data_IF_794214821515
#
_entry.id   IF_794214821515
#
_cell.length_a   1.000
_cell.length_b   1.000
_cell.length_c   1.000
_cell.angle_alpha   90.00
_cell.angle_beta   90.00
_cell.angle_gamma   90.00
#
_symmetry.space_group_name_H-M   'P 1'
#
loop_
_entity.id
_entity.type
_entity.pdbx_description
1 polymer ?
#
# COMPACT_ATOMS: atom_id res chain seq x y z
N UNK A 1 13.73 8.83 -2.29
CA UNK A 1 12.12 9.72 -1.55
C UNK A 1 12.63 10.65 -0.04
N UNK A 2 12.60 11.82 0.49
CA UNK A 2 13.02 12.28 1.91
C UNK A 2 11.69 11.34 2.50
N UNK A 3 12.30 10.89 3.56
CA UNK A 3 12.05 10.20 4.68
C UNK A 3 10.70 10.51 5.25
N UNK A 4 10.63 12.01 5.40
CA UNK A 4 8.93 12.53 5.43
C UNK A 4 8.16 12.12 4.66
N UNK A 5 8.33 12.04 3.53
CA UNK A 5 7.68 12.28 2.04
C UNK A 5 6.66 10.55 2.72
N UNK A 6 8.04 9.39 2.49
CA UNK A 6 7.60 7.88 2.98
C UNK A 6 6.88 7.67 4.14
N UNK A 7 7.03 8.86 4.94
CA UNK A 7 6.29 8.17 6.69
C UNK A 7 4.86 9.27 6.23
N UNK A 8 4.59 10.39 5.50
CA UNK A 8 3.20 10.67 4.83
C UNK A 8 2.78 9.78 3.46
N UNK A 9 3.86 8.75 2.72
CA UNK A 9 2.91 7.56 2.10
C UNK A 9 1.98 6.66 2.86
N UNK A 10 3.04 6.23 4.15
CA UNK A 10 3.01 4.96 5.01
C UNK A 10 1.18 5.39 5.31
N UNK A 11 1.42 6.77 5.97
CA UNK A 11 0.16 7.31 6.28
C UNK A 11 -1.03 7.14 5.81
N UNK A 12 -0.61 7.60 4.17
CA UNK A 12 -1.58 7.42 3.54
C UNK A 12 -2.19 5.98 3.03
N UNK A 13 -1.63 5.01 3.05
CA UNK A 13 -1.73 4.38 2.86
C UNK A 13 -3.03 3.43 4.10
N UNK A 14 -2.20 3.58 5.03
CA UNK A 14 -3.16 2.88 6.26
C UNK A 14 -4.44 3.39 6.66
N UNK A 15 -4.56 5.11 6.05
CA UNK A 15 -5.90 5.74 5.74
C UNK A 15 -7.00 5.51 4.83
N UNK A 16 -6.33 4.92 3.65
CA UNK A 16 -7.07 4.36 2.76
C UNK A 16 -7.35 2.92 2.61
N UNK A 17 -6.77 1.97 3.42
CA UNK A 17 -6.96 0.65 3.78
C UNK A 17 -7.94 0.78 5.28
N UNK A 18 -8.29 1.97 6.07
CA UNK A 18 -8.92 1.69 6.99
C UNK A 18 -10.96 2.64 6.21
N UNK A 19 -10.54 3.04 4.80
CA UNK A 19 -11.90 3.25 4.18
C UNK A 19 -12.38 2.05 3.27
N UNK A 20 -11.54 1.13 3.35
CA UNK A 20 -12.48 -0.09 2.49
C UNK A 20 -13.33 -0.75 3.60
N UNK A 21 -14.37 -0.69 3.65
CA UNK A 21 -15.40 -1.44 4.31
C UNK A 21 -15.71 -2.81 4.33
N UNK A 22 -15.35 -3.33 3.45
CA UNK A 22 -15.61 -5.04 2.50
C UNK A 22 -14.51 -5.93 3.52
N UNK A 23 -13.54 -4.93 4.06
CA UNK A 23 -12.32 -5.85 5.07
C UNK A 23 -11.51 -5.14 6.00
N UNK A 24 -10.91 -6.24 6.71
CA UNK A 24 -10.51 -5.15 7.61
C UNK A 24 -8.98 -5.71 7.43
N UNK A 25 -8.53 -4.47 7.57
CA UNK A 25 -7.09 -4.50 7.42
C UNK A 25 -6.39 -4.17 8.90
N UNK A 26 -5.27 -4.94 9.42
CA UNK A 26 -4.52 -4.53 10.84
C UNK A 26 -3.09 -4.71 10.46
N UNK A 27 -2.36 -3.57 10.22
CA UNK A 27 -0.95 -3.51 10.32
C UNK A 27 -0.12 -4.16 11.52
N UNK A 28 0.38 -5.05 10.64
CA UNK A 28 1.58 -6.21 11.44
C UNK A 28 3.17 -5.40 11.52
N UNK A 29 3.17 -4.53 10.65
CA UNK A 29 4.78 -4.35 11.03
C UNK A 29 5.25 -3.48 9.30
N UNK A 30 5.82 -2.49 9.92
CA UNK A 30 7.07 -1.47 8.80
C UNK A 30 7.91 -2.51 8.27
N UNK A 31 8.18 -2.78 7.19
CA UNK A 31 9.81 -3.72 6.86
C UNK A 31 10.40 -2.70 6.37
N UNK A 32 11.78 -2.88 6.92
CA UNK A 32 13.01 -1.93 6.59
C UNK A 32 13.30 -1.79 5.09
N UNK A 33 13.52 -1.28 4.23
CA UNK A 33 13.69 -1.11 2.88
C UNK A 33 15.17 -0.14 3.11
N UNK A 34 16.42 -0.62 1.97
CA UNK A 34 17.25 -0.06 1.54
C UNK A 34 17.15 0.72 0.47
N UNK A 35 15.73 0.85 -0.26
CA UNK A 35 15.81 1.95 -1.44
C UNK A 35 14.73 2.97 -0.99
N UNK A 36 15.21 3.63 -1.15
CA UNK A 36 14.56 5.37 -0.57
C UNK A 36 13.73 5.66 -1.20
N UNK A 37 12.57 4.84 -2.69
CA UNK A 37 11.97 5.32 -3.48
C UNK A 37 10.72 4.36 -2.88
N UNK A 38 11.13 3.53 -2.14
CA UNK A 38 10.54 1.89 -1.65
C UNK A 38 9.77 2.23 -0.53
N UNK A 39 8.84 1.77 -0.05
CA UNK A 39 8.35 1.09 1.45
C UNK A 39 7.35 0.11 1.18
N UNK A 40 7.60 -0.50 2.38
CA UNK A 40 7.36 -2.04 2.37
C UNK A 40 6.26 -1.91 3.90
N UNK A 41 5.02 -2.46 3.80
CA UNK A 41 4.29 -2.78 5.06
C UNK A 41 3.72 -3.73 5.12
N UNK A 42 3.76 -4.73 6.15
CA UNK A 42 2.98 -6.32 6.27
C UNK A 42 1.56 -5.54 7.32
N UNK A 43 0.99 -6.46 6.07
CA UNK A 43 -0.84 -6.43 7.00
C UNK A 43 -1.15 -7.86 6.81
N UNK A 44 -2.81 -8.12 8.06
CA UNK A 44 -3.12 -8.82 8.38
C UNK A 44 -4.72 -8.36 7.31
N UNK A 45 -5.26 -9.27 6.86
CA UNK A 45 -6.69 -8.94 6.61
C UNK A 45 -7.51 -10.07 7.10
N UNK A 46 -8.84 -9.72 7.34
CA UNK A 46 -10.17 -10.84 7.40
C UNK A 46 -11.18 -10.17 6.82
N UNK A 47 -11.59 -11.11 6.02
CA UNK A 47 -12.63 -11.04 5.37
C UNK A 47 -13.89 -12.28 5.06
N UNK A 48 -14.86 -12.81 5.52
CA UNK A 48 -16.12 -13.51 4.93
C UNK A 48 -15.19 -14.63 5.93
N UNK A 49 -14.47 -14.42 7.17
CA UNK A 49 -13.32 -15.73 7.84
C UNK A 49 -12.45 -16.68 7.25
N UNK A 50 -12.07 -15.95 6.24
CA UNK A 50 -10.42 -15.97 5.48
C UNK A 50 -9.83 -15.29 6.31
N UNK A 51 -8.65 -15.68 6.45
CA UNK A 51 -7.34 -14.69 7.31
C UNK A 51 -6.02 -14.72 6.27
N UNK A 52 -5.51 -13.74 6.15
CA UNK A 52 -4.51 -13.64 5.55
C UNK A 52 -3.61 -12.89 5.60
N UNK A 53 -2.35 -13.13 5.33
CA UNK A 53 -0.95 -11.87 5.84
C UNK A 53 0.04 -11.74 4.48
N UNK A 54 0.24 -10.00 3.87
CA UNK A 54 0.31 -9.52 2.53
C UNK A 54 1.27 -8.86 3.14
N UNK A 55 2.15 -8.04 2.39
CA UNK A 55 3.36 -7.06 2.01
C UNK A 55 2.60 -6.26 0.97
N UNK A 56 2.36 -5.17 1.58
CA UNK A 56 1.79 -3.77 0.53
C UNK A 56 3.41 -3.11 0.42
N UNK A 57 3.63 -3.35 -1.26
CA UNK A 57 4.60 -2.89 -1.95
C UNK A 57 4.27 -1.47 -2.42
N UNK A 58 4.60 -0.49 -1.68
CA UNK A 58 4.82 1.02 -2.21
C UNK A 58 5.88 1.53 -3.32
N UNK A 59 5.77 1.68 -4.51
CA UNK A 59 7.19 2.54 -4.88
C UNK A 59 7.04 3.93 -5.40
N UNK A 60 7.32 4.76 -5.08
CA UNK A 60 7.35 6.28 -5.65
C UNK A 60 8.22 6.37 -6.91
N UNK A 61 7.25 6.80 -7.75
CA UNK A 61 8.22 7.29 -8.88
C UNK A 61 8.06 9.07 -8.73
N UNK A 62 9.43 9.69 -8.85
CA UNK A 62 9.35 11.29 -9.53
C UNK A 62 8.74 11.27 -10.58
N UNK A 63 7.64 12.12 -10.91
CA UNK A 63 7.57 12.07 -11.92
C UNK A 63 7.61 13.64 -12.49
N UNK A 64 8.83 13.63 -13.17
CA UNK A 64 9.35 15.18 -13.86
C UNK A 64 8.17 15.85 -14.63
N UNK A 65 7.25 16.92 -14.17
CA UNK A 65 6.56 17.93 -14.89
C UNK A 65 7.35 18.67 -15.61
N UNK A 66 6.87 19.39 -16.70
CA UNK A 66 6.91 20.38 -17.38
C UNK A 66 6.53 21.78 -16.35
N UNK A 67 5.88 21.40 -15.00
CA UNK A 67 5.41 22.45 -14.41
C UNK A 67 6.06 22.78 -12.87
N UNK A 68 6.71 23.73 -12.02
CA UNK A 68 7.10 24.02 -10.80
C UNK A 68 7.10 23.43 -9.99
N UNK A 69 6.41 21.82 -10.21
CA UNK A 69 5.95 21.11 -8.59
C UNK A 69 5.96 20.07 -8.98
N UNK A 70 7.07 19.24 -8.30
CA UNK A 70 7.59 17.84 -8.28
C UNK A 70 6.55 16.99 -7.62
N UNK A 71 5.40 16.04 -8.95
CA UNK A 71 4.72 14.79 -8.31
C UNK A 71 5.07 13.80 -7.99
N UNK A 72 4.64 13.04 -6.34
CA UNK A 72 4.84 12.24 -6.88
C UNK A 72 3.83 11.13 -6.97
N UNK A 73 4.43 9.84 -7.50
CA UNK A 73 3.06 9.03 -8.10
C UNK A 73 3.92 7.78 -7.19
N UNK A 74 2.61 6.96 -6.58
CA UNK A 74 3.03 5.91 -5.90
C UNK A 74 2.54 4.70 -6.43
N UNK A 75 3.24 3.31 -6.95
CA UNK A 75 1.88 2.34 -7.09
C UNK A 75 2.38 1.46 -6.36
N UNK A 76 1.05 0.74 -5.78
CA UNK A 76 0.95 -0.40 -4.65
C UNK A 76 0.74 -1.29 -5.55
N UNK A 77 1.49 -2.67 -4.95
CA UNK A 77 1.61 -3.97 -4.99
C UNK A 77 1.69 -5.02 -3.80
N UNK A 78 0.70 -6.05 -3.97
CA UNK A 78 0.47 -7.09 -3.04
C UNK A 78 1.56 -7.95 -3.17
N UNK A 79 2.05 -8.38 -1.81
CA UNK A 79 3.04 -10.11 -2.09
C UNK A 79 2.29 -10.59 -0.62
N UNK A 80 2.00 -11.43 -1.31
CA UNK A 80 1.76 -12.68 0.17
C UNK A 80 2.75 -13.51 0.39
N UNK A 81 2.77 -13.43 1.43
CA UNK A 81 3.56 -14.65 2.39
C UNK A 81 3.63 -15.62 1.84
N UNK A 82 4.78 -16.94 1.37
CA UNK A 82 4.33 -17.96 0.77
C UNK A 82 3.81 -18.89 2.46
N UNK A 83 3.59 -18.77 3.62
CA UNK A 83 3.54 -18.98 4.84
C UNK A 83 1.96 -18.67 5.29
N UNK A 84 1.40 -17.29 4.64
CA UNK A 84 -0.07 -17.23 4.82
C UNK A 84 -1.08 -18.16 4.18
N UNK A 85 -1.99 -18.33 5.29
CA UNK A 85 -3.06 -19.56 4.97
C UNK A 85 -3.75 -19.16 3.97
N UNK A 86 -3.46 -18.48 3.12
CA UNK A 86 -4.48 -18.33 1.70
C UNK A 86 -3.09 -17.85 0.68
N UNK A 87 -2.27 -18.42 0.65
CA UNK A 87 -0.98 -17.60 -0.41
C UNK A 87 -1.53 -18.33 -1.18
N UNK A 88 -2.23 -19.49 -1.80
CA UNK A 88 -2.35 -19.81 -2.99
C UNK A 88 -4.17 -19.40 -3.46
N UNK A 89 -5.03 -18.40 -2.97
CA UNK A 89 -6.12 -17.89 -3.12
C UNK A 89 -6.41 -17.06 -4.02
N UNK A 90 -6.01 -17.23 -5.04
CA UNK A 90 -6.85 -16.45 -6.34
C UNK A 90 -7.70 -15.31 -6.28
N UNK A 91 -8.50 -15.96 -5.17
CA UNK A 91 -9.72 -14.76 -5.04
C UNK A 91 -9.18 -13.85 -4.13
N UNK A 92 -8.34 -14.27 -2.68
CA UNK A 92 -7.75 -13.18 -1.90
C UNK A 92 -6.81 -12.52 -2.60
N UNK A 93 -6.15 -12.98 -3.16
CA UNK A 93 -5.27 -12.13 -4.18
C UNK A 93 -5.66 -10.80 -5.17
N UNK A 94 -6.41 -11.32 -5.39
CA UNK A 94 -7.61 -10.07 -6.83
C UNK A 94 -8.48 -9.14 -5.78
N UNK A 95 -8.56 -9.81 -4.46
CA UNK A 95 -9.52 -8.61 -4.05
C UNK A 95 -8.80 -7.60 -3.28
N UNK A 96 -7.70 -8.11 -2.89
CA UNK A 96 -6.35 -7.26 -2.11
C UNK A 96 -6.46 -6.07 -2.98
N UNK A 97 -5.46 -6.73 -4.16
CA UNK A 97 -5.22 -5.98 -5.44
C UNK A 97 -6.52 -5.05 -5.99
N UNK A 98 -7.53 -5.68 -5.95
CA UNK A 98 -8.82 -4.00 -6.14
C UNK A 98 -8.67 -2.92 -4.86
N UNK A 99 -8.61 -3.47 -3.45
CA UNK A 99 -8.52 -2.38 -2.72
C UNK A 99 -7.37 -1.48 -2.90
N UNK A 100 -5.72 -1.88 -2.86
CA UNK A 100 -5.05 -1.22 -2.92
C UNK A 100 -4.88 -0.66 -4.49
N UNK A 101 -5.92 -0.92 -5.50
CA UNK A 101 -5.67 0.70 -6.75
C UNK A 101 -6.86 1.47 -6.54
N UNK A 102 -7.65 1.20 -5.65
CA UNK A 102 -8.22 2.41 -4.63
C UNK A 102 -7.68 3.15 -3.59
N UNK A 103 -7.21 2.37 -3.23
CA UNK A 103 -6.21 3.20 -1.92
C UNK A 103 -5.14 3.82 -2.52
N UNK A 104 -4.38 3.65 -4.12
CA UNK A 104 -3.35 4.04 -4.62
C UNK A 104 -4.29 5.62 -5.38
N UNK A 105 -5.46 5.31 -5.75
CA UNK A 105 -6.44 6.80 -6.47
C UNK A 105 -5.99 7.50 -5.08
N UNK A 106 -7.06 7.06 -4.41
CA UNK A 106 -6.79 8.02 -2.86
C UNK A 106 -5.19 8.76 -2.75
N UNK A 107 -4.54 7.84 -2.25
CA UNK A 107 -2.96 8.33 -2.05
C UNK A 107 -2.64 9.74 -3.16
N UNK A 108 -2.62 9.21 -4.51
CA UNK A 108 -2.26 10.11 -5.34
C UNK A 108 -3.07 11.63 -4.85
N UNK A 109 -4.30 11.67 -5.13
CA UNK A 109 -5.17 12.63 -4.67
C UNK A 109 -4.43 13.39 -3.42
N UNK A 110 -3.68 12.47 -2.55
CA UNK A 110 -3.34 13.38 -1.18
C UNK A 110 -1.98 13.89 -0.89
N UNK A 111 -1.34 12.92 -1.55
CA UNK A 111 0.43 12.71 -1.39
C UNK A 111 1.16 14.02 -1.78
N UNK A 112 0.12 15.21 -2.80
CA UNK A 112 1.37 16.25 -3.31
C UNK A 112 -0.01 17.37 -2.12
N UNK A 113 -0.73 17.27 -1.47
CA UNK A 113 -0.98 18.14 -0.45
C UNK A 113 -0.45 18.87 0.67
N UNK A 114 0.80 18.13 0.83
CA UNK A 114 1.26 18.37 2.11
C UNK A 114 2.52 18.45 2.06
#
# INVERSE_FOLDING_TARGET
MIEKKKQQAIKLLKQGLETVEEREYTEIAEVPTTDEDKFEVKYSFVHDGLEGIFTVVGQAANVDSDSEEEKIKVTLFSEFAEDSLHYDSATAKEQVDNDLINVEEYMHRHINEG
#
